data_IF_941148033398
#
_entry.id   IF_941148033398
#
_cell.length_a   1.000
_cell.length_b   1.000
_cell.length_c   1.000
_cell.angle_alpha   90.00
_cell.angle_beta   90.00
_cell.angle_gamma   90.00
#
_symmetry.space_group_name_H-M   'P 1'
#
loop_
_entity.id
_entity.type
_entity.pdbx_description
1 polymer ?
#
# COMPACT_ATOMS: atom_id res chain seq x y z
N UNK A 1 -6.98 -3.01 12.73
CA UNK A 1 -6.61 -3.69 11.66
C UNK A 1 -6.17 -2.94 10.49
N UNK A 2 -4.99 -2.76 9.55
CA UNK A 2 -4.62 -1.94 9.18
C UNK A 2 -5.04 -3.34 7.37
N UNK A 3 -5.84 -2.54 6.77
CA UNK A 3 -6.35 -3.02 5.63
C UNK A 3 -5.46 -2.75 4.91
N UNK A 4 -5.38 -3.53 3.60
CA UNK A 4 -4.31 -3.34 2.22
C UNK A 4 -5.62 -3.66 1.03
N UNK A 5 -5.42 -2.36 0.15
CA UNK A 5 -6.84 -1.95 -1.03
C UNK A 5 -5.80 -1.94 -1.94
N UNK A 6 -6.06 -2.95 -3.18
CA UNK A 6 -5.69 -2.37 -4.42
C UNK A 6 -6.26 -2.53 -5.44
N UNK A 7 -6.38 -1.76 -6.90
CA UNK A 7 -7.44 -1.49 -7.64
C UNK A 7 -6.85 -1.13 -8.87
N UNK A 8 -7.38 -2.30 -10.01
CA UNK A 8 -6.45 -1.86 -11.43
C UNK A 8 -7.97 -1.65 -12.36
N UNK A 9 -8.00 -0.30 -12.67
CA UNK A 9 -8.71 0.27 -13.75
C UNK A 9 -9.67 0.41 -12.76
N UNK A 10 -10.00 0.95 -11.69
CA UNK A 10 -11.16 0.99 -10.73
C UNK A 10 -11.70 -0.16 -10.24
N UNK A 11 -11.53 -1.28 -10.53
CA UNK A 11 -11.49 -2.45 -10.16
C UNK A 11 -10.61 -3.20 -9.10
N UNK A 12 -11.39 -3.61 -7.67
CA UNK A 12 -10.74 -4.55 -7.06
C UNK A 12 -9.92 -5.57 -6.58
N UNK A 13 -9.23 -5.83 -6.12
CA UNK A 13 -8.20 -6.72 -6.81
C UNK A 13 -8.06 -7.82 -5.19
N UNK A 14 -8.80 -8.73 -4.84
CA UNK A 14 -8.64 -10.02 -3.83
C UNK A 14 -7.24 -10.32 -3.53
N UNK A 15 -6.60 -9.88 -2.57
CA UNK A 15 -5.37 -10.23 -2.25
C UNK A 15 -5.01 -11.52 -1.08
N UNK A 16 -4.55 -11.79 -1.49
CA UNK A 16 -4.27 -13.71 -0.10
C UNK A 16 -3.09 -12.60 0.84
N UNK A 17 -3.24 -13.33 1.74
CA UNK A 17 -2.82 -13.12 2.99
C UNK A 17 -0.75 -12.95 2.80
N UNK A 18 -0.72 -13.28 2.41
CA UNK A 18 1.19 -12.91 2.01
C UNK A 18 1.47 -11.41 0.77
N UNK A 19 0.43 -11.50 -0.10
CA UNK A 19 0.47 -10.60 -0.82
C UNK A 19 0.22 -9.29 0.03
N UNK A 20 -0.91 -8.79 0.66
CA UNK A 20 -1.30 -8.48 1.41
C UNK A 20 0.02 -7.86 2.29
N UNK A 21 0.41 -9.13 3.50
CA UNK A 21 1.44 -8.49 4.28
C UNK A 21 2.63 -8.03 3.30
N UNK A 22 3.11 -8.50 2.04
CA UNK A 22 4.07 -7.74 1.14
C UNK A 22 4.32 -6.38 0.56
N UNK A 23 2.70 -6.36 0.39
CA UNK A 23 2.65 -4.58 0.02
C UNK A 23 2.61 -3.87 1.12
N UNK A 24 1.66 -4.33 2.42
CA UNK A 24 2.13 -3.39 3.31
C UNK A 24 3.32 -2.86 4.00
N UNK A 25 4.30 -3.81 3.91
CA UNK A 25 5.29 -3.99 4.68
C UNK A 25 6.86 -3.25 4.32
N UNK A 26 6.67 -3.52 2.50
CA UNK A 26 7.28 -3.22 1.15
C UNK A 26 7.01 -1.41 1.14
N UNK A 27 5.98 -0.85 1.37
CA UNK A 27 5.20 0.71 0.80
C UNK A 27 5.42 1.24 2.39
N UNK A 28 5.20 0.66 3.54
CA UNK A 28 5.32 0.97 4.50
C UNK A 28 6.91 1.75 4.70
N UNK A 29 7.58 0.28 4.79
CA UNK A 29 9.56 0.74 4.49
C UNK A 29 9.81 1.56 3.45
N UNK A 30 9.63 1.61 2.32
CA UNK A 30 9.58 2.78 1.69
C UNK A 30 9.55 4.05 1.89
N UNK A 31 7.86 4.62 2.48
CA UNK A 31 7.61 5.79 3.26
C UNK A 31 8.04 6.39 3.92
N UNK A 32 8.35 5.23 4.94
CA UNK A 32 9.05 6.10 6.35
C UNK A 32 10.16 6.17 5.78
N UNK A 33 10.86 6.20 4.76
CA UNK A 33 12.23 7.11 4.87
C UNK A 33 12.41 8.45 4.07
N UNK A 34 10.66 8.62 3.61
CA UNK A 34 10.69 10.05 2.94
C UNK A 34 10.95 11.13 3.88
N UNK A 35 11.49 12.10 3.84
CA UNK A 35 11.57 13.81 4.64
C UNK A 35 10.00 13.80 4.83
N UNK A 36 9.62 14.10 5.99
CA UNK A 36 8.02 14.58 6.31
C UNK A 36 7.22 13.00 6.43
N UNK A 37 8.11 12.52 6.44
CA UNK A 37 7.04 10.70 6.59
C UNK A 37 6.31 11.56 7.80
N UNK A 38 4.77 11.18 8.27
CA UNK A 38 3.92 10.36 9.42
C UNK A 38 3.16 9.89 9.26
N UNK A 39 2.92 9.38 10.47
CA UNK A 39 1.99 7.98 10.63
C UNK A 39 -0.07 8.30 10.25
N UNK A 40 0.07 7.66 9.07
CA UNK A 40 -1.06 7.90 8.82
C UNK A 40 -1.36 6.97 7.53
N UNK A 41 -2.62 7.58 6.80
CA UNK A 41 -3.19 6.56 5.45
C UNK A 41 -2.14 7.02 4.41
N UNK A 42 -1.89 6.22 3.65
CA UNK A 42 -0.69 5.95 2.42
C UNK A 42 -1.27 5.65 1.52
N UNK A 43 -1.82 6.74 0.24
CA UNK A 43 -2.04 6.75 -0.90
C UNK A 43 -1.17 6.60 -2.20
N UNK A 44 -1.10 5.65 -2.89
CA UNK A 44 0.05 5.72 -3.93
C UNK A 44 -0.79 5.36 -4.69
N UNK A 45 -0.58 6.29 -6.62
CA UNK A 45 -1.17 6.36 -7.53
C UNK A 45 0.03 5.85 -8.83
N UNK A 46 -0.18 5.07 -9.52
CA UNK A 46 0.99 4.93 -10.41
C UNK A 46 0.16 4.60 -12.31
N UNK A 47 0.45 5.17 -12.92
CA UNK A 47 0.30 4.93 -14.47
C UNK A 47 0.59 4.59 -14.96
N UNK A 48 0.66 3.15 -15.64
CA UNK A 48 1.42 2.47 -16.71
C UNK A 48 0.78 2.57 -17.94
#
# INVERSE_FOLDING_TARGET
MSKVEVSINGKDIDLNPFVEEFIKNTVKGMVSTLRGYEKGKIKIEIED
#
